data_IF_849495432947
#
_entry.id   IF_849495432947
#
_cell.length_a   1.000
_cell.length_b   1.000
_cell.length_c   1.000
_cell.angle_alpha   90.00
_cell.angle_beta   90.00
_cell.angle_gamma   90.00
#
_symmetry.space_group_name_H-M   'P 1'
#
loop_
_entity.id
_entity.type
_entity.pdbx_description
1 polymer ?
#
# COMPACT_ATOMS: atom_id res chain seq x y z
N UNK A 1 3.72 -26.92 -31.04
CA UNK A 1 3.44 -26.74 -29.62
C UNK A 1 2.15 -25.74 -29.46
N UNK A 2 2.84 -24.72 -29.94
CA UNK A 2 1.99 -23.40 -29.24
C UNK A 2 1.14 -22.53 -30.12
N UNK A 3 0.96 -22.98 -31.58
CA UNK A 3 0.29 -22.33 -32.30
C UNK A 3 0.93 -20.65 -32.41
N UNK A 4 2.08 -20.08 -32.06
CA UNK A 4 2.57 -19.39 -32.14
C UNK A 4 3.24 -18.95 -33.54
N UNK A 5 3.27 -17.69 -34.45
CA UNK A 5 4.00 -17.28 -35.03
C UNK A 5 5.54 -17.60 -35.02
N UNK A 6 6.81 -18.11 -35.38
CA UNK A 6 8.31 -18.25 -34.75
C UNK A 6 9.05 -17.06 -34.67
N UNK A 7 8.15 -15.90 -35.83
CA UNK A 7 8.57 -14.71 -35.82
C UNK A 7 8.09 -13.68 -34.34
N UNK A 8 7.02 -13.92 -33.66
CA UNK A 8 6.66 -13.43 -32.60
C UNK A 8 7.07 -14.30 -31.56
N UNK A 9 7.90 -15.04 -31.21
CA UNK A 9 8.97 -15.65 -30.32
C UNK A 9 10.30 -15.39 -30.34
N UNK A 10 10.65 -15.08 -31.57
CA UNK A 10 12.19 -14.46 -31.85
C UNK A 10 12.03 -12.79 -31.40
N UNK A 11 10.63 -12.07 -31.59
CA UNK A 11 10.59 -10.69 -31.19
C UNK A 11 10.45 -11.03 -29.23
N UNK A 12 10.06 -11.34 -28.82
CA UNK A 12 10.06 -11.68 -27.49
C UNK A 12 11.34 -12.09 -26.80
N UNK A 13 11.93 -12.43 -27.48
CA UNK A 13 13.77 -13.29 -27.18
C UNK A 13 14.41 -11.58 -27.30
N UNK A 14 14.23 -10.89 -28.44
CA UNK A 14 14.86 -10.20 -28.50
C UNK A 14 14.59 -9.14 -27.53
N UNK A 15 13.45 -9.10 -27.19
CA UNK A 15 12.78 -8.15 -26.37
C UNK A 15 13.25 -8.36 -24.91
N UNK A 16 13.60 -9.41 -24.88
CA UNK A 16 13.86 -10.18 -23.22
C UNK A 16 12.93 -10.80 -22.40
N UNK A 17 11.82 -11.02 -22.74
CA UNK A 17 10.41 -11.28 -22.29
C UNK A 17 10.31 -13.02 -22.08
N UNK A 18 11.33 -13.71 -22.64
CA UNK A 18 11.57 -14.57 -22.85
C UNK A 18 13.15 -15.10 -22.95
N UNK A 19 13.88 -16.50 -22.22
CA UNK A 19 15.23 -16.59 -22.46
C UNK A 19 15.24 -18.36 -23.25
N UNK A 20 16.05 -18.30 -24.30
CA UNK A 20 16.24 -19.58 -24.85
C UNK A 20 17.55 -19.77 -23.70
N UNK A 21 17.59 -21.49 -23.15
CA UNK A 21 18.38 -22.29 -22.58
C UNK A 21 18.95 -22.43 -23.30
N UNK A 22 19.23 -23.12 -24.37
CA UNK A 22 20.37 -24.09 -25.20
C UNK A 22 20.11 -23.20 -26.96
N UNK A 23 20.68 -23.03 -27.30
CA UNK A 23 21.12 -22.97 -29.23
C UNK A 23 21.20 -24.42 -29.95
N UNK A 24 20.16 -24.99 -30.69
CA UNK A 24 20.82 -26.18 -31.36
C UNK A 24 20.58 -25.57 -32.84
N UNK A 25 21.58 -25.59 -33.70
CA UNK A 25 21.71 -25.35 -35.27
C UNK A 25 20.42 -23.89 -35.36
N UNK A 26 21.01 -22.80 -34.62
CA UNK A 26 19.89 -21.70 -34.83
C UNK A 26 18.77 -21.77 -34.18
N UNK A 27 18.33 -23.05 -33.91
CA UNK A 27 17.34 -22.94 -33.20
C UNK A 27 17.08 -23.23 -31.57
N UNK A 28 16.35 -21.71 -30.93
CA UNK A 28 16.43 -21.74 -29.53
C UNK A 28 15.43 -22.81 -29.13
N UNK A 29 16.08 -23.54 -27.98
CA UNK A 29 15.08 -23.87 -27.52
C UNK A 29 15.18 -23.58 -25.64
N UNK A 30 13.69 -23.87 -25.48
CA UNK A 30 13.45 -23.11 -24.16
C UNK A 30 12.37 -24.07 -23.15
N UNK A 31 12.71 -23.79 -22.01
CA UNK A 31 12.71 -24.39 -21.19
C UNK A 31 10.91 -24.78 -21.15
N UNK A 32 10.50 -25.74 -19.86
CA UNK A 32 8.97 -25.50 -19.82
C UNK A 32 8.47 -24.61 -18.99
N UNK A 33 8.80 -23.57 -18.67
CA UNK A 33 8.62 -22.77 -17.99
C UNK A 33 8.84 -21.48 -18.94
N UNK A 34 9.75 -21.59 -20.09
CA UNK A 34 9.73 -20.45 -20.50
C UNK A 34 8.69 -20.76 -22.02
N UNK A 35 8.26 -21.96 -22.17
CA UNK A 35 6.92 -22.31 -22.85
C UNK A 35 5.68 -21.62 -22.35
N UNK A 36 5.91 -21.84 -20.98
CA UNK A 36 4.27 -21.26 -20.65
C UNK A 36 4.33 -19.72 -19.99
N UNK A 37 5.49 -19.39 -19.92
CA UNK A 37 5.42 -17.64 -19.73
C UNK A 37 4.84 -17.32 -21.73
N UNK A 38 5.56 -17.69 -22.93
CA UNK A 38 5.33 -17.69 -24.26
C UNK A 38 3.81 -17.65 -24.83
N UNK A 39 3.33 -18.96 -23.80
CA UNK A 39 1.87 -18.99 -23.78
C UNK A 39 0.91 -18.24 -23.33
N UNK A 40 1.44 -17.49 -22.09
CA UNK A 40 0.92 -16.68 -21.45
C UNK A 40 0.70 -15.17 -22.19
N UNK A 41 1.96 -15.32 -22.50
CA UNK A 41 2.47 -14.03 -23.45
C UNK A 41 1.70 -13.59 -24.76
N UNK A 42 1.37 -14.74 -25.19
CA UNK A 42 -0.06 -14.67 -26.28
C UNK A 42 -0.82 -14.82 -26.15
N UNK A 43 -1.58 -15.44 -25.03
CA UNK A 43 -3.01 -14.74 -24.32
C UNK A 43 -3.25 -13.40 -23.94
N UNK A 44 -1.91 -12.80 -23.76
CA UNK A 44 -1.82 -11.33 -23.11
C UNK A 44 -1.93 -10.39 -24.72
N UNK A 45 -1.57 -10.49 -25.16
CA UNK A 45 -1.11 -9.89 -26.74
C UNK A 45 -2.92 -9.98 -27.45
N UNK A 46 -3.55 -11.18 -27.32
CA UNK A 46 -5.20 -11.42 -27.88
C UNK A 46 -6.27 -10.97 -27.23
N UNK A 47 -6.25 -10.43 -25.91
CA UNK A 47 -6.16 -9.50 -25.31
C UNK A 47 -6.04 -7.97 -25.20
N UNK A 48 -5.12 -7.69 -26.37
CA UNK A 48 -5.12 -6.43 -27.12
C UNK A 48 -4.18 -5.77 -26.01
N UNK A 49 -2.75 -6.53 -25.74
CA UNK A 49 -2.01 -5.79 -24.82
C UNK A 49 -0.86 -5.68 -25.84
N UNK A 50 -0.29 -4.84 -26.29
CA UNK A 50 0.64 -4.07 -27.31
C UNK A 50 2.03 -5.19 -27.16
N UNK A 51 3.10 -5.47 -27.84
CA UNK A 51 4.41 -5.60 -27.30
C UNK A 51 5.12 -4.72 -26.47
N UNK A 52 4.84 -3.11 -26.51
CA UNK A 52 5.40 -2.19 -26.39
C UNK A 52 5.04 -1.98 -24.96
N UNK A 53 3.85 -2.52 -24.32
CA UNK A 53 3.32 -2.06 -23.06
C UNK A 53 4.20 -3.19 -22.84
N UNK A 54 4.10 -4.59 -22.69
CA UNK A 54 4.38 -5.83 -22.09
C UNK A 54 5.51 -5.42 -21.41
N UNK A 55 6.71 -5.25 -22.91
CA UNK A 55 8.02 -4.93 -22.60
C UNK A 55 8.43 -3.81 -21.23
N UNK A 56 7.67 -2.47 -21.55
CA UNK A 56 7.47 -1.59 -20.24
C UNK A 56 7.36 -1.75 -19.23
N UNK A 57 6.12 -2.34 -18.86
CA UNK A 57 5.81 -2.89 -17.82
C UNK A 57 6.56 -4.35 -17.02
N UNK A 58 7.31 -5.06 -18.19
CA UNK A 58 8.00 -6.05 -17.50
C UNK A 58 9.12 -5.56 -17.13
N UNK A 59 9.72 -4.34 -17.74
CA UNK A 59 11.00 -3.24 -17.06
C UNK A 59 10.59 -2.61 -15.73
N UNK A 60 9.67 -2.10 -15.86
CA UNK A 60 9.15 -1.66 -14.29
C UNK A 60 9.07 -2.66 -12.95
N UNK A 61 8.25 -3.71 -13.29
CA UNK A 61 7.76 -5.18 -12.05
C UNK A 61 9.39 -5.98 -11.94
N UNK A 62 10.23 -5.79 -13.46
CA UNK A 62 11.84 -5.92 -12.77
C UNK A 62 12.31 -5.51 -11.67
N UNK A 63 12.19 -3.97 -11.73
CA UNK A 63 13.07 -3.01 -10.30
C UNK A 63 12.57 -3.83 -9.03
N UNK A 64 11.07 -4.19 -9.58
CA UNK A 64 10.45 -4.59 -8.20
C UNK A 64 10.35 -6.24 -7.29
N UNK A 65 11.25 -6.29 -8.14
CA UNK A 65 11.01 -8.34 -8.25
C UNK A 65 12.77 -8.74 -7.34
N UNK A 66 12.48 -9.12 -6.12
CA UNK A 66 13.75 -9.82 -5.75
C UNK A 66 14.25 -11.11 -5.86
N UNK A 67 13.18 -12.01 -6.79
CA UNK A 67 13.51 -12.99 -7.15
C UNK A 67 13.25 -13.55 -9.00
N UNK A 68 14.37 -13.48 -9.87
CA UNK A 68 14.55 -13.27 -11.42
C UNK A 68 13.19 -14.33 -11.83
N UNK A 69 13.34 -15.51 -11.17
CA UNK A 69 12.93 -16.68 -12.05
C UNK A 69 11.34 -16.68 -11.58
N UNK A 70 10.38 -16.06 -10.99
CA UNK A 70 8.61 -15.90 -11.14
C UNK A 70 8.24 -14.97 -11.13
N UNK A 71 8.54 -14.06 -11.89
CA UNK A 71 7.99 -12.35 -12.23
C UNK A 71 6.90 -12.53 -13.43
N UNK A 72 6.87 -14.18 -14.45
CA UNK A 72 5.63 -14.10 -15.75
C UNK A 72 4.80 -14.69 -15.34
N UNK A 73 4.75 -15.78 -13.94
CA UNK A 73 4.05 -16.81 -12.98
C UNK A 73 3.09 -15.49 -12.01
N UNK A 74 3.68 -14.82 -11.61
CA UNK A 74 2.98 -13.64 -10.58
C UNK A 74 2.15 -12.86 -11.45
N UNK A 75 2.59 -12.30 -12.82
CA UNK A 75 1.63 -11.37 -13.31
C UNK A 75 0.78 -11.95 -14.03
N UNK A 76 -0.84 -11.01 -13.74
CA UNK A 76 -1.61 -11.44 -14.12
C UNK A 76 -2.72 -10.29 -14.41
N UNK A 77 -3.18 -10.01 -15.82
CA UNK A 77 -3.98 -8.59 -15.87
C UNK A 77 -5.50 -9.27 -15.95
N UNK A 78 -5.77 -8.44 -15.07
CA UNK A 78 -7.72 -7.95 -14.76
C UNK A 78 -8.63 -7.80 -15.78
N UNK A 79 -9.29 -9.43 -15.93
CA UNK A 79 -10.17 -8.75 -17.77
C UNK A 79 -10.62 -7.80 -17.51
N UNK A 80 -11.68 -7.00 -16.08
CA UNK A 80 -12.47 -5.72 -16.28
C UNK A 80 -11.81 -4.37 -16.31
N UNK A 81 -10.03 -4.23 -15.89
CA UNK A 81 -9.46 -3.31 -15.80
C UNK A 81 -7.82 -2.78 -16.58
N UNK A 82 -8.27 -4.18 -17.31
CA UNK A 82 -6.36 -3.97 -17.88
C UNK A 82 -5.43 -4.04 -16.88
N UNK A 83 -5.53 -4.08 -16.02
CA UNK A 83 -4.51 -3.23 -14.96
C UNK A 83 -3.54 -4.70 -14.32
N UNK A 84 -2.08 -4.49 -14.58
CA UNK A 84 -0.84 -5.30 -14.60
C UNK A 84 -1.38 -5.52 -12.92
N UNK A 85 -1.69 -6.39 -12.26
CA UNK A 85 -1.06 -7.33 -11.04
C UNK A 85 -0.19 -8.30 -10.96
N UNK A 86 0.03 -8.24 -9.62
CA UNK A 86 1.37 -9.42 -8.54
C UNK A 86 0.66 -9.97 -8.10
N UNK A 87 0.57 -11.60 -7.84
CA UNK A 87 0.09 -12.25 -7.11
C UNK A 87 1.14 -13.21 -6.47
N UNK A 88 0.76 -12.54 -4.86
CA UNK A 88 1.73 -13.51 -4.28
C UNK A 88 1.09 -14.27 -3.05
N UNK A 89 0.97 -14.45 -1.50
CA UNK A 89 0.32 -15.57 -0.73
C UNK A 89 -0.53 -15.03 -0.39
N UNK A 90 -0.93 -13.65 -0.13
CA UNK A 90 -1.76 -12.50 0.29
C UNK A 90 -2.62 -11.90 -0.47
N UNK A 91 -2.46 -12.22 -2.66
CA UNK A 91 -3.55 -11.90 -3.37
C UNK A 91 -2.61 -11.29 -4.33
N UNK A 92 -3.97 -10.04 -5.03
CA UNK A 92 -3.22 -9.36 -5.88
C UNK A 92 -3.33 -8.08 -5.67
N UNK A 93 -2.07 -8.12 -6.29
CA UNK A 93 -1.42 -6.45 -5.23
C UNK A 93 -0.51 -5.64 -7.05
N UNK A 94 -1.00 -4.00 -7.00
CA UNK A 94 -0.24 -3.51 -8.43
C UNK A 94 0.91 -3.03 -7.62
N UNK A 95 2.11 -3.58 -8.64
CA UNK A 95 3.73 -3.46 -8.60
C UNK A 95 4.46 -2.44 -7.94
N UNK A 96 3.79 -1.51 -8.72
CA UNK A 96 4.53 0.10 -8.78
C UNK A 96 4.23 1.01 -6.94
N UNK A 97 2.46 0.76 -6.88
CA UNK A 97 2.29 1.63 -5.18
C UNK A 97 2.06 0.54 -4.20
N UNK A 98 2.32 -0.26 -5.02
CA UNK A 98 2.47 -2.34 -3.97
C UNK A 98 1.25 -2.01 -3.28
N UNK A 99 -0.21 -1.53 -4.05
CA UNK A 99 -1.60 -1.62 -3.47
C UNK A 99 -2.36 -3.22 -3.97
N UNK A 100 -2.59 -3.56 -2.63
CA UNK A 100 -3.23 -4.98 -2.66
C UNK A 100 -4.74 -4.38 -3.36
N UNK A 101 -5.32 -5.85 -4.04
CA UNK A 101 -6.75 -5.65 -4.59
C UNK A 101 -7.04 -6.47 -4.01
N UNK A 102 -8.43 -5.63 -3.22
CA UNK A 102 -9.47 -7.18 -2.33
C UNK A 102 -10.63 -6.95 -3.40
N UNK A 103 -10.91 -8.07 -3.14
CA UNK A 103 -12.14 -8.58 -4.10
C UNK A 103 -13.64 -7.93 -3.59
N UNK A 104 -13.65 -6.84 -2.90
CA UNK A 104 -14.63 -5.59 -2.44
C UNK A 104 -14.65 -4.78 -3.18
N UNK A 105 -13.62 -4.34 -4.39
CA UNK A 105 -13.70 -2.86 -5.00
C UNK A 105 -14.81 -3.03 -6.18
N UNK A 106 -15.37 -3.82 -6.41
CA UNK A 106 -16.09 -4.16 -7.54
C UNK A 106 -17.09 -3.27 -7.40
N UNK A 107 -17.64 -1.84 -6.94
CA UNK A 107 -18.55 -1.40 -6.08
C UNK A 107 -17.53 0.17 -6.10
N UNK A 108 -17.20 1.34 -6.63
CA UNK A 108 -16.88 2.53 -6.69
C UNK A 108 -16.65 3.31 -7.76
N UNK A 109 -16.55 2.67 -9.12
CA UNK A 109 -15.99 3.72 -10.69
C UNK A 109 -17.30 3.54 -10.99
N UNK A 110 -18.11 4.44 -10.52
CA UNK A 110 -19.38 4.81 -11.09
C UNK A 110 -18.87 6.39 -11.50
N UNK A 111 -19.04 6.13 -12.85
CA UNK A 111 -19.15 7.79 -13.43
C UNK A 111 -19.50 8.61 -12.93
N UNK A 112 -18.86 9.69 -12.32
CA UNK A 112 -19.04 11.00 -12.34
C UNK A 112 -17.17 12.21 -12.25
N UNK A 113 -17.09 12.02 -13.80
CA UNK A 113 -16.37 13.35 -14.42
C UNK A 113 -17.52 13.96 -15.58
N UNK A 114 -17.66 14.91 -15.17
CA UNK A 114 -18.08 16.22 -15.89
C UNK A 114 -17.17 16.68 -16.02
N UNK A 115 -15.90 16.23 -17.61
CA UNK A 115 -15.12 16.85 -17.63
C UNK A 115 -15.13 16.58 -19.25
N UNK A 116 -15.15 18.00 -20.16
CA UNK A 116 -14.94 18.59 -21.00
C UNK A 116 -15.29 17.39 -22.29
N UNK A 117 -15.92 17.19 -22.85
CA UNK A 117 -16.26 16.37 -24.06
C UNK A 117 -16.00 17.07 -25.80
N UNK A 118 -14.58 17.14 -25.48
CA UNK A 118 -13.87 17.35 -27.10
C UNK A 118 -12.49 17.05 -27.00
N UNK A 119 -11.74 16.80 -26.01
CA UNK A 119 -10.20 16.57 -26.92
C UNK A 119 -9.85 15.15 -26.69
N UNK A 120 -10.66 13.94 -26.74
CA UNK A 120 -10.50 12.78 -26.48
C UNK A 120 -11.43 11.52 -27.16
N UNK A 121 -11.14 11.64 -28.61
CA UNK A 121 -11.08 10.32 -29.09
C UNK A 121 -9.67 9.40 -29.24
N UNK A 122 -9.32 8.68 -28.47
CA UNK A 122 -8.66 7.42 -28.30
C UNK A 122 -8.76 6.56 -26.70
N UNK A 123 -10.09 5.86 -26.86
CA UNK A 123 -10.51 5.23 -25.72
C UNK A 123 -9.58 3.77 -25.78
N UNK A 124 -9.34 2.60 -24.90
CA UNK A 124 -8.89 1.57 -24.38
C UNK A 124 -7.20 1.40 -24.70
N UNK A 125 -6.79 2.49 -23.72
CA UNK A 125 -5.00 2.68 -23.25
C UNK A 125 -5.47 1.89 -21.67
N UNK A 126 -4.27 1.25 -21.68
CA UNK A 126 -3.60 1.14 -20.10
C UNK A 126 -3.27 2.57 -19.69
N UNK A 127 -3.76 3.97 -19.48
CA UNK A 127 -3.29 4.65 -19.04
C UNK A 127 -2.11 5.27 -18.08
N UNK A 128 -0.84 4.12 -18.34
CA UNK A 128 -0.17 4.76 -17.88
C UNK A 128 0.10 6.37 -18.35
N UNK A 129 -0.07 7.46 -17.14
CA UNK A 129 -0.08 8.69 -17.06
C UNK A 129 1.17 8.81 -17.08
N UNK A 130 2.26 9.10 -17.93
CA UNK A 130 3.25 9.54 -18.22
C UNK A 130 3.10 11.30 -17.53
N UNK A 131 3.56 11.91 -16.39
CA UNK A 131 3.51 13.12 -16.16
C UNK A 131 3.26 14.21 -16.86
N UNK A 132 2.16 14.40 -17.83
CA UNK A 132 2.26 15.90 -18.37
C UNK A 132 2.67 16.98 -17.58
N UNK A 133 3.71 17.96 -18.44
CA UNK A 133 4.41 19.07 -18.01
C UNK A 133 3.66 19.52 -17.10
N UNK A 134 2.41 19.77 -17.13
CA UNK A 134 1.64 20.68 -16.80
C UNK A 134 0.46 19.85 -15.83
N UNK A 135 1.02 18.76 -15.53
CA UNK A 135 0.16 17.62 -14.33
C UNK A 135 0.93 18.05 -13.11
N UNK A 136 -0.64 18.68 -12.02
CA UNK A 136 -0.56 18.38 -11.17
C UNK A 136 1.02 17.85 -10.07
N UNK A 137 1.90 17.84 -9.57
CA UNK A 137 2.74 17.40 -9.00
C UNK A 137 2.30 16.50 -7.37
N UNK A 138 3.46 15.68 -7.32
CA UNK A 138 2.67 14.65 -6.15
C UNK A 138 2.49 15.50 -4.68
N UNK A 139 3.26 16.46 -4.56
CA UNK A 139 2.76 17.31 -3.58
C UNK A 139 1.51 18.43 -3.31
N UNK A 140 0.86 18.53 -5.23
CA UNK A 140 -0.28 19.22 -5.12
C UNK A 140 -1.50 18.16 -5.21
N UNK A 141 -1.12 17.05 -5.79
CA UNK A 141 -1.99 15.92 -5.10
C UNK A 141 -2.06 15.26 -3.83
N UNK A 142 -1.38 15.34 -2.95
CA UNK A 142 -1.51 15.28 -1.23
C UNK A 142 -2.06 16.63 -0.39
N UNK A 143 -1.69 17.97 -1.10
CA UNK A 143 -2.57 19.18 -0.46
C UNK A 143 -3.83 19.02 -1.04
N UNK A 144 -4.40 18.42 -2.17
CA UNK A 144 -5.32 18.38 -2.62
C UNK A 144 -6.45 17.33 -1.63
N UNK A 145 -5.76 15.81 -1.69
CA UNK A 145 -6.44 14.99 -0.69
C UNK A 145 -6.39 15.36 0.73
N UNK A 146 -5.72 16.35 1.55
CA UNK A 146 -5.82 16.43 2.77
C UNK A 146 -7.07 17.82 2.69
N UNK A 147 -6.76 18.27 1.78
CA UNK A 147 -8.22 19.21 1.48
C UNK A 147 -9.78 18.28 1.12
N UNK A 148 -10.06 17.05 0.84
CA UNK A 148 -10.80 16.36 0.48
C UNK A 148 -11.24 15.85 1.71
N UNK A 149 -10.15 15.17 2.42
CA UNK A 149 -10.56 14.34 4.09
C UNK A 149 -10.90 15.45 5.13
N UNK A 150 -10.63 16.72 4.96
CA UNK A 150 -11.05 17.40 5.67
C UNK A 150 -12.66 18.29 5.37
N UNK A 151 -13.06 18.11 4.43
CA UNK A 151 -14.54 18.13 4.16
C UNK A 151 -15.36 16.73 4.01
N UNK A 152 -14.53 15.61 4.64
CA UNK A 152 -15.15 14.35 5.22
C UNK A 152 -15.23 13.33 3.36
N UNK A 153 -14.99 14.26 2.64
CA UNK A 153 -14.87 13.43 1.09
C UNK A 153 -13.69 12.47 1.34
N UNK A 154 -13.81 11.17 1.86
CA UNK A 154 -13.05 10.16 2.38
C UNK A 154 -12.55 9.27 0.78
N UNK A 155 -13.48 9.23 -0.11
CA UNK A 155 -13.75 8.67 -1.58
C UNK A 155 -12.77 9.60 -2.32
N UNK A 156 -12.75 10.51 -2.47
CA UNK A 156 -12.08 11.65 -3.21
C UNK A 156 -10.43 11.81 -2.86
N UNK A 157 -10.46 12.36 -1.56
CA UNK A 157 -9.31 11.69 -0.75
C UNK A 157 -8.30 10.82 -1.04
N UNK A 158 -8.70 9.11 -1.04
CA UNK A 158 -7.95 8.24 -1.24
C UNK A 158 -7.89 8.11 -2.48
N UNK A 159 -8.20 8.67 -3.92
CA UNK A 159 -8.25 8.73 -5.18
C UNK A 159 -7.01 10.18 -5.54
N UNK A 160 -7.17 11.12 -4.37
CA UNK A 160 -5.90 12.04 -4.69
C UNK A 160 -4.27 11.45 -4.20
N UNK A 161 -4.79 10.77 -2.80
CA UNK A 161 -3.39 9.99 -2.40
C UNK A 161 -2.68 8.97 -3.37
N UNK A 162 -3.76 7.82 -3.62
CA UNK A 162 -3.22 7.19 -4.73
C UNK A 162 -2.54 7.45 -5.87
N UNK A 163 -3.07 8.85 -6.64
CA UNK A 163 -2.84 9.66 -7.40
C UNK A 163 -0.80 10.34 -7.03
N UNK A 164 -0.61 10.66 -5.93
CA UNK A 164 0.27 11.16 -5.23
C UNK A 164 1.29 10.18 -5.41
N UNK A 165 1.03 8.61 -5.13
CA UNK A 165 1.88 7.51 -4.71
C UNK A 165 2.27 7.22 -6.21
N UNK A 166 1.40 7.33 -7.22
CA UNK A 166 1.56 7.13 -8.37
C UNK A 166 2.44 7.43 -8.94
N UNK A 167 3.01 8.85 -8.39
CA UNK A 167 4.08 9.81 -9.09
C UNK A 167 5.01 9.78 -8.16
N UNK A 168 5.19 9.47 -6.79
CA UNK A 168 6.29 8.87 -5.62
C UNK A 168 5.45 7.77 -5.04
N UNK A 169 6.25 6.56 -5.09
CA UNK A 169 5.46 5.58 -4.86
C UNK A 169 6.03 5.09 -3.05
N UNK A 170 7.56 5.92 -3.06
CA UNK A 170 8.32 5.83 -1.56
C UNK A 170 7.84 6.88 -1.07
N UNK A 171 6.41 7.71 -0.93
CA UNK A 171 6.64 8.61 0.11
C UNK A 171 5.51 8.06 1.45
N UNK A 172 6.40 7.95 1.95
CA UNK A 172 5.50 7.75 3.60
C UNK A 172 4.71 8.37 4.24
N UNK A 173 4.66 9.83 4.09
CA UNK A 173 3.44 10.77 4.32
C UNK A 173 2.14 10.18 3.26
N UNK A 174 2.43 10.28 2.04
CA UNK A 174 1.17 9.95 1.34
C UNK A 174 0.47 8.37 1.49
N UNK A 175 1.47 7.63 2.05
CA UNK A 175 1.11 5.70 2.30
C UNK A 175 0.04 5.62 3.54
N UNK A 176 0.53 7.12 4.76
CA UNK A 176 -0.03 7.32 6.08
C UNK A 176 -1.29 7.89 5.55
N UNK A 177 -1.62 8.88 5.08
CA UNK A 177 -2.84 9.52 4.36
C UNK A 177 -4.32 8.85 3.99
N UNK A 178 -2.84 8.09 3.16
CA UNK A 178 -3.99 6.95 2.37
C UNK A 178 -4.37 5.84 3.27
N UNK A 179 -3.62 5.72 4.06
CA UNK A 179 -3.82 4.43 4.96
C UNK A 179 -5.20 4.86 6.24
N UNK A 180 -5.20 6.40 6.64
CA UNK A 180 -6.22 6.89 7.71
C UNK A 180 -7.59 7.04 6.94
N UNK A 181 -7.58 7.55 5.37
CA UNK A 181 -8.67 7.49 4.51
C UNK A 181 -9.30 6.04 4.00
N UNK A 182 -8.06 5.38 3.98
CA UNK A 182 -8.94 3.67 4.44
C UNK A 182 -9.18 2.87 5.41
N UNK A 183 -9.06 3.69 6.78
CA UNK A 183 -9.19 3.27 7.85
C UNK A 183 -10.91 3.58 8.27
N UNK A 184 -10.53 4.84 7.53
CA UNK A 184 -12.48 5.77 8.10
C UNK A 184 -13.41 5.29 7.29
N UNK A 185 -13.02 4.11 5.84
CA UNK A 185 -13.80 4.14 5.31
C UNK A 185 -14.37 2.48 5.77
N UNK A 186 -13.42 2.02 6.67
CA UNK A 186 -13.71 0.56 7.47
C UNK A 186 -12.89 -0.59 6.66
N UNK A 187 -12.15 -0.30 5.91
CA UNK A 187 -11.10 -1.13 5.08
C UNK A 187 -9.82 -1.54 6.07
N UNK A 188 -9.91 -1.76 7.19
CA UNK A 188 -9.42 -1.94 7.93
C UNK A 188 -7.57 -2.71 7.96
N UNK A 189 -8.12 -3.78 7.23
CA UNK A 189 -6.42 -4.65 6.79
C UNK A 189 -6.15 -4.04 5.45
N UNK A 190 -6.42 -3.05 4.84
CA UNK A 190 -5.88 -1.86 3.65
C UNK A 190 -4.97 -0.89 4.28
N UNK A 191 -5.71 -0.76 5.05
CA UNK A 191 -5.07 0.84 5.91
C UNK A 191 -3.48 0.10 6.75
N UNK A 192 -3.52 -1.18 7.43
CA UNK A 192 -2.70 -2.00 8.13
C UNK A 192 -1.66 -1.59 6.72
N UNK A 193 -1.83 -2.23 5.95
CA UNK A 193 -0.39 -2.70 5.16
C UNK A 193 -0.28 -1.03 4.60
N UNK A 194 -1.13 -0.02 4.04
CA UNK A 194 -0.68 1.33 3.68
C UNK A 194 0.56 1.75 5.12
N UNK A 195 -0.06 1.53 6.26
CA UNK A 195 1.11 2.11 7.33
C UNK A 195 2.02 1.22 7.55
N UNK A 196 1.91 0.23 7.47
CA UNK A 196 3.18 -0.63 7.26
C UNK A 196 4.40 -0.49 6.09
N UNK A 197 3.34 0.30 4.83
CA UNK A 197 4.33 0.78 3.79
C UNK A 197 5.10 1.71 3.76
N UNK A 198 4.32 3.18 5.02
CA UNK A 198 4.95 4.57 5.66
C UNK A 198 6.44 4.13 6.65
N UNK A 199 5.97 2.91 6.92
CA UNK A 199 7.58 2.60 7.60
C UNK A 199 8.59 1.96 7.46
N UNK A 200 8.54 0.94 6.05
CA UNK A 200 9.38 0.34 5.25
C UNK A 200 9.47 1.89 4.37
N UNK A 201 9.41 2.71 4.27
CA UNK A 201 9.99 4.17 3.44
C UNK A 201 10.64 5.34 4.17
N UNK A 202 10.01 4.89 5.61
CA UNK A 202 10.17 6.19 6.44
C UNK A 202 9.74 5.53 7.79
N UNK A 203 11.22 4.75 8.51
CA UNK A 203 10.81 3.97 9.72
C UNK A 203 11.11 4.92 10.93
N UNK A 204 11.32 6.26 10.73
CA UNK A 204 11.36 6.86 11.73
C UNK A 204 9.67 7.96 12.15
N UNK A 205 8.66 7.44 11.09
CA UNK A 205 7.34 7.79 10.83
C UNK A 205 6.06 7.47 11.98
N UNK A 206 6.74 8.15 13.25
CA UNK A 206 6.14 7.86 14.70
C UNK A 206 4.33 7.65 14.74
N UNK A 207 3.71 8.44 13.80
CA UNK A 207 2.52 8.56 13.62
C UNK A 207 1.76 6.99 12.78
N UNK A 208 2.53 6.64 12.05
CA UNK A 208 2.70 5.12 11.27
C UNK A 208 2.26 4.31 12.56
N UNK A 209 3.68 3.96 13.47
CA UNK A 209 3.84 3.51 14.23
C UNK A 209 2.72 3.09 15.01
N UNK A 210 2.41 4.44 15.48
CA UNK A 210 1.21 4.52 16.55
C UNK A 210 -0.22 4.17 16.17
N UNK A 211 -0.73 4.30 14.82
CA UNK A 211 -1.45 3.17 14.02
C UNK A 211 -1.56 2.55 14.27
N UNK A 212 -0.30 1.70 13.50
CA UNK A 212 -0.25 0.49 13.41
C UNK A 212 -0.48 -0.49 14.82
N UNK A 213 -0.08 0.07 16.04
CA UNK A 213 -0.31 -0.27 17.38
C UNK A 213 -1.77 -0.30 18.18
N UNK A 214 -2.64 0.90 17.17
CA UNK A 214 -3.91 0.73 17.60
C UNK A 214 -4.67 -0.33 17.08
N UNK A 215 -4.12 -0.22 15.65
CA UNK A 215 -5.18 -1.48 14.67
C UNK A 215 -4.83 -2.34 15.33
N UNK A 216 -3.63 -2.75 15.44
CA UNK A 216 -3.20 -4.38 16.00
C UNK A 216 -3.75 -4.74 17.39
N UNK A 217 -4.14 -3.74 18.25
CA UNK A 217 -5.17 -3.58 19.82
C UNK A 217 -6.54 -4.07 18.97
N UNK A 218 -7.36 -3.08 18.12
CA UNK A 218 -8.50 -3.63 17.47
C UNK A 218 -8.48 -5.06 17.09
N UNK A 219 -7.64 -5.51 16.48
CA UNK A 219 -7.22 -7.15 15.66
C UNK A 219 -7.14 -8.01 17.19
N UNK A 220 -6.94 -7.27 18.19
CA UNK A 220 -6.73 -8.23 19.48
C UNK A 220 -5.18 -8.81 19.33
N UNK A 221 -4.17 -8.30 18.45
CA UNK A 221 -2.77 -8.90 18.43
C UNK A 221 -2.01 -8.10 19.39
N UNK A 222 -2.23 -8.08 20.73
CA UNK A 222 -1.82 -6.87 21.73
C UNK A 222 -0.20 -6.99 21.92
N UNK A 223 0.54 -8.48 21.50
CA UNK A 223 2.02 -8.25 21.93
C UNK A 223 2.33 -7.34 20.26
N UNK A 224 1.73 -7.62 19.37
CA UNK A 224 2.31 -6.95 18.17
C UNK A 224 1.95 -5.47 18.47
N UNK A 225 1.09 -5.00 18.95
CA UNK A 225 0.70 -3.47 19.48
C UNK A 225 1.61 -2.77 20.03
N UNK A 226 2.02 -3.59 21.57
CA UNK A 226 3.11 -3.39 22.13
C UNK A 226 4.08 -2.90 21.57
N UNK A 227 4.87 -4.02 20.44
CA UNK A 227 5.72 -3.78 19.63
C UNK A 227 6.18 -2.32 19.06
N UNK A 228 5.33 -2.30 18.53
CA UNK A 228 4.86 -0.90 17.71
C UNK A 228 4.98 0.76 18.43
N UNK A 229 4.01 -0.13 19.84
CA UNK A 229 3.94 1.49 20.22
C UNK A 229 5.73 1.74 21.02
N UNK A 230 6.25 0.43 21.47
CA UNK A 230 7.72 0.78 21.83
C UNK A 230 8.70 1.04 20.65
N UNK A 231 8.44 1.02 19.49
CA UNK A 231 8.67 1.12 18.30
C UNK A 231 9.09 2.96 18.29
N UNK A 232 7.58 3.58 18.42
CA UNK A 232 7.51 4.84 18.79
C UNK A 232 7.90 5.67 20.11
N UNK A 233 7.47 4.77 21.03
CA UNK A 233 8.37 5.08 22.28
C UNK A 233 9.92 5.19 22.01
N UNK A 234 10.97 4.80 20.95
CA UNK A 234 11.92 4.47 21.28
C UNK A 234 12.57 5.83 20.23
N UNK A 235 11.97 5.52 18.96
CA UNK A 235 11.93 7.21 18.03
C UNK A 235 11.52 8.12 19.50
N UNK A 236 10.83 8.64 19.84
CA UNK A 236 9.95 9.51 20.49
C UNK A 236 9.63 9.09 22.18
N UNK A 237 10.80 9.27 22.59
CA UNK A 237 10.65 8.78 24.13
C UNK A 237 9.54 9.67 24.86
N UNK A 238 8.94 10.81 24.40
CA UNK A 238 8.41 11.75 25.23
C UNK A 238 6.98 11.41 24.76
N UNK A 239 7.00 11.11 23.19
CA UNK A 239 5.45 11.11 22.93
C UNK A 239 4.67 10.18 23.64
N UNK A 240 3.26 11.35 24.57
CA UNK A 240 2.16 10.91 25.34
C UNK A 240 1.63 10.19 24.69
N UNK A 241 0.78 9.84 23.49
CA UNK A 241 -0.02 9.20 22.86
C UNK A 241 0.21 7.78 22.48
N UNK A 242 1.71 7.91 22.61
CA UNK A 242 1.96 6.07 22.25
C UNK A 242 1.78 5.30 23.85
N UNK A 243 2.54 6.48 24.75
CA UNK A 243 2.24 5.92 26.13
C UNK A 243 0.98 5.86 26.45
N UNK A 244 -0.01 6.65 26.78
CA UNK A 244 -1.20 6.21 26.43
C UNK A 244 -2.32 5.10 25.49
N UNK A 245 -1.49 4.66 24.62
CA UNK A 245 -2.35 3.72 23.49
C UNK A 245 -1.83 2.12 24.03
N UNK A 246 -0.09 2.24 24.28
CA UNK A 246 0.39 1.07 25.04
C UNK A 246 -0.41 1.20 26.20
N UNK A 247 -1.02 1.88 27.60
CA UNK A 247 -1.36 1.96 28.71
C UNK A 247 -2.65 1.28 28.39
N UNK A 248 -3.31 1.18 27.53
CA UNK A 248 -5.07 0.94 27.36
C UNK A 248 -4.97 -0.43 26.43
N UNK A 249 -4.04 -0.82 25.80
CA UNK A 249 -3.66 -2.10 25.37
C UNK A 249 -3.11 -3.01 26.52
N UNK A 250 -2.42 -3.31 27.27
CA UNK A 250 -1.77 -3.58 28.16
C UNK A 250 -3.35 -3.87 29.48
N UNK A 251 -3.67 -2.70 29.59
CA UNK A 251 -4.94 -2.69 30.49
C UNK A 251 -5.96 -3.82 29.73
N UNK A 252 -6.13 -4.08 28.47
CA UNK A 252 -7.12 -5.22 27.37
C UNK A 252 -6.28 -6.15 28.15
N UNK A 253 -4.82 -6.00 27.69
CA UNK A 253 -4.23 -7.69 28.54
C UNK A 253 -4.61 -8.11 29.92
N UNK A 254 -5.02 -7.08 30.81
CA UNK A 254 -5.26 -7.90 31.94
C UNK A 254 -3.58 -7.74 32.49
N UNK A 255 -2.85 -7.05 32.12
CA UNK A 255 -1.42 -6.06 32.88
C UNK A 255 -1.86 -4.62 33.18
N UNK A 256 -2.41 -5.07 34.61
CA UNK A 256 -2.55 -3.60 35.34
C UNK A 256 -1.57 -2.67 35.77
N UNK A 257 -0.13 -3.85 36.06
CA UNK A 257 1.36 -3.14 36.44
C UNK A 257 1.67 -2.58 35.06
N UNK A 258 1.75 -2.91 34.25
CA UNK A 258 2.32 -2.28 33.09
C UNK A 258 1.84 -0.90 32.78
N UNK A 259 0.30 -1.23 32.73
CA UNK A 259 -0.86 0.28 32.27
C UNK A 259 -0.53 1.34 32.89
N UNK A 260 -0.48 0.77 34.58
CA UNK A 260 -0.40 2.06 35.89
C UNK A 260 0.99 2.59 35.40
N UNK A 261 2.20 2.22 34.71
CA UNK A 261 3.54 2.60 34.20
C UNK A 261 3.38 3.36 33.50
N UNK A 262 2.64 3.25 31.98
CA UNK A 262 2.53 3.92 31.11
C UNK A 262 1.29 4.80 31.00
N UNK A 263 0.51 4.75 31.88
CA UNK A 263 -0.40 6.21 32.68
C UNK A 263 0.37 7.54 32.73
N UNK A 264 1.00 6.79 34.01
CA UNK A 264 2.02 7.49 34.84
C UNK A 264 2.87 8.42 33.66
N UNK A 265 3.79 7.88 32.99
CA UNK A 265 4.52 8.57 31.97
C UNK A 265 3.74 8.90 30.95
N UNK A 266 2.75 8.86 30.09
CA UNK A 266 2.14 9.73 29.92
C UNK A 266 1.31 11.22 30.40
N UNK A 267 1.09 10.98 31.74
CA UNK A 267 0.49 12.36 32.66
C UNK A 267 2.16 13.00 32.71
N UNK A 268 3.25 12.17 32.61
CA UNK A 268 4.69 13.05 33.05
C UNK A 268 4.47 13.94 31.98
N UNK A 269 4.45 13.20 30.43
CA UNK A 269 5.04 14.27 29.15
C UNK A 269 3.40 15.06 29.04
N UNK A 270 2.44 15.10 29.36
CA UNK A 270 1.23 15.16 28.79
C UNK A 270 -0.26 15.58 30.07
N UNK A 271 -0.03 16.29 31.22
CA UNK A 271 -0.41 16.46 32.18
C UNK A 271 -1.78 17.27 31.93
N UNK A 272 -1.49 17.71 30.71
CA UNK A 272 -3.23 19.04 30.36
C UNK A 272 -3.38 18.25 29.29
N UNK A 273 -3.01 16.77 28.90
CA UNK A 273 -3.76 16.50 27.53
C UNK A 273 -4.92 16.39 27.15
N UNK A 274 -5.71 15.49 25.98
CA UNK A 274 -6.93 15.68 25.20
C UNK A 274 -7.72 14.22 26.51
N UNK A 275 -6.46 13.39 26.90
CA UNK A 275 -7.10 12.18 27.83
C UNK A 275 -6.17 12.05 29.29
N UNK A 276 -5.87 13.48 29.64
CA UNK A 276 -5.31 13.53 30.94
C UNK A 276 -6.56 13.06 31.87
N UNK A 277 -7.11 13.26 31.97
CA UNK A 277 -8.56 12.70 32.09
C UNK A 277 -8.93 11.68 32.57
N UNK A 278 -9.11 11.19 31.49
CA UNK A 278 -8.95 9.55 31.46
C UNK A 278 -7.74 8.82 32.33
N UNK A 279 -6.66 8.90 31.61
CA UNK A 279 -5.38 8.75 32.50
C UNK A 279 -5.28 8.41 34.20
N UNK A 280 -5.85 9.74 34.49
CA UNK A 280 -5.90 9.96 36.20
C UNK A 280 -7.09 9.52 36.69
N UNK A 281 -8.52 9.11 36.17
CA UNK A 281 -9.63 7.75 36.40
C UNK A 281 -9.04 6.56 36.25
N UNK A 282 -8.07 6.57 35.63
CA UNK A 282 -7.87 4.77 35.66
C UNK A 282 -6.76 4.56 36.02
N UNK A 283 -5.65 5.85 36.94
CA UNK A 283 -4.94 5.69 37.56
C UNK A 283 -5.65 5.65 39.60
N UNK A 284 -6.64 6.24 39.23
CA UNK A 284 -8.23 6.11 40.58
C UNK A 284 -8.17 4.79 40.81
N UNK A 285 -8.43 4.42 39.95
CA UNK A 285 -9.14 2.98 39.92
C UNK A 285 -8.49 1.82 40.76
N UNK A 286 -6.95 2.68 40.95
CA UNK A 286 -6.06 1.44 41.47
C UNK A 286 -5.52 2.22 42.19
N UNK A 287 -5.81 3.29 43.27
CA UNK A 287 -5.94 3.74 44.38
C UNK A 287 -5.15 4.53 44.23
N UNK A 288 -4.02 5.16 43.27
CA UNK A 288 -3.11 6.10 42.68
C UNK A 288 -3.55 7.34 42.60
N UNK A 289 -3.79 8.49 44.30
CA UNK A 289 -4.35 9.48 43.62
C UNK A 289 -3.49 10.47 43.72
N UNK A 290 -3.50 12.02 42.57
CA UNK A 290 -2.60 12.52 42.47
C UNK A 290 -3.63 13.99 43.63
N UNK A 291 -2.43 14.68 44.20
CA UNK A 291 -2.86 15.91 44.68
C UNK A 291 -2.56 17.09 44.26
N UNK A 292 -3.94 17.57 43.66
CA UNK A 292 -4.22 18.63 42.82
C UNK A 292 -3.38 19.74 43.87
N UNK A 293 -2.14 20.41 43.72
CA UNK A 293 -1.36 21.29 43.88
C UNK A 293 -1.54 23.00 43.41
#
# INVERSE_FOLDING_TARGET
>A
LLKIPVQVIRSWERAGLIRAEKKIFRLPYFSYQEVTTARRLSELMQAGATQQQLSRSLKLVQKYLHEPGRAFEQLEMLSDHRQLVMKDEHGYFEPQTRQRLFSFEAEAESDDESFDVDSFHDSHLLKFVSPDPESKTAKDWMIEGCRRAEVSDTSSAIRCFRKALRIRPNDAEAHFYLADALYRLGKTEAALERYLAAIEHDPEYLESWTQIGCLYTELRKFSQAIEAFDEAIAIHPSYAEAHLQKAETLYQMQDSAGAILEWQKYLEYDERGPWAELAFQRLEQFGIEFSEE
#
